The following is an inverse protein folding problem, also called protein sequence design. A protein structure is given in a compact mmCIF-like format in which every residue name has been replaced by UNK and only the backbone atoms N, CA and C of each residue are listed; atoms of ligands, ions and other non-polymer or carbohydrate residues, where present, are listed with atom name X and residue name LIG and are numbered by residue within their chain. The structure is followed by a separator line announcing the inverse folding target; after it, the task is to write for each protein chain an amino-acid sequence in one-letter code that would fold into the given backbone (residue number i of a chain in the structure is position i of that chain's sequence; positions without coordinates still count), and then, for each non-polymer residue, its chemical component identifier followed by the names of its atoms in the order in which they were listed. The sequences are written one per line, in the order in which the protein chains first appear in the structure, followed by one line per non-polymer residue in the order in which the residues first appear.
data_IF_435799951350
#
_entry.id   IF_435799951350
#
_cell.length_a   1.000
_cell.length_b   1.000
_cell.length_c   1.000
_cell.angle_alpha   90.00
_cell.angle_beta   90.00
_cell.angle_gamma   90.00
#
_symmetry.space_group_name_H-M   'P 1'
#
loop_
_entity.id
_entity.type
_entity.pdbx_description
1 polymer ?
#
# COMPACT_ATOMS: atom_id res chain seq x y z
N UNK A 1 12.68 -1.54 -2.78
CA UNK A 1 13.01 -0.02 -3.18
C UNK A 1 13.41 -0.11 -1.95
N UNK A 2 14.81 0.73 -1.82
CA UNK A 2 15.32 0.96 -0.98
C UNK A 2 14.92 2.45 -0.68
N UNK A 3 14.72 3.08 0.45
CA UNK A 3 13.69 4.44 0.83
C UNK A 3 14.79 5.57 0.57
N UNK A 4 15.88 5.18 1.05
CA UNK A 4 16.99 6.59 0.97
C UNK A 4 18.41 5.82 0.30
N UNK A 5 19.10 7.05 0.53
CA UNK A 5 20.43 6.65 -0.12
C UNK A 5 21.43 5.57 0.49
N UNK A 6 20.99 5.66 1.78
CA UNK A 6 21.99 4.32 2.32
C UNK A 6 21.58 3.15 2.45
N UNK A 7 20.29 2.84 2.61
CA UNK A 7 19.90 1.67 2.34
C UNK A 7 19.69 1.32 1.14
N UNK A 8 20.10 2.16 -0.10
CA UNK A 8 20.65 1.70 -1.48
C UNK A 8 21.61 1.29 -1.66
N UNK A 9 22.71 2.03 -1.05
CA UNK A 9 24.42 1.48 -0.22
C UNK A 9 24.47 0.46 0.81
N UNK A 10 23.17 -0.27 0.86
CA UNK A 10 23.77 -0.46 2.24
C UNK A 10 24.89 -0.59 3.52
N UNK A 11 24.91 0.71 3.52
CA UNK A 11 26.09 1.21 4.58
C UNK A 11 25.20 1.62 5.85
N UNK A 12 25.92 1.21 7.20
CA UNK A 12 25.30 1.39 8.39
C UNK A 12 26.08 2.68 8.80
N UNK A 13 25.27 3.65 9.38
CA UNK A 13 25.94 4.35 10.35
C UNK A 13 27.47 4.43 10.41
N UNK A 14 28.07 3.23 11.21
CA UNK A 14 29.39 3.04 11.52
C UNK A 14 30.33 3.07 10.34
N UNK A 15 29.64 2.36 9.13
CA UNK A 15 30.40 2.69 7.75
C UNK A 15 30.82 4.11 7.34
N UNK A 16 30.02 5.05 7.51
CA UNK A 16 30.02 5.91 7.27
C UNK A 16 31.05 7.25 7.73
N UNK A 17 31.82 6.62 9.15
CA UNK A 17 32.88 7.33 9.76
C UNK A 17 33.88 6.61 9.27
N UNK A 18 34.33 6.15 8.38
CA UNK A 18 35.65 5.94 7.40
C UNK A 18 35.65 6.40 6.33
N UNK A 19 34.38 7.72 5.97
CA UNK A 19 34.52 8.48 5.23
C UNK A 19 33.93 8.09 3.91
N UNK A 20 34.75 9.09 2.63
CA UNK A 20 33.63 8.43 1.13
C UNK A 20 34.58 7.75 0.21
N UNK A 21 36.19 7.22 1.19
CA UNK A 21 36.56 6.37 0.56
C UNK A 21 36.17 5.22 1.17
N UNK A 22 35.26 4.47 2.06
CA UNK A 22 34.77 3.37 2.35
C UNK A 22 33.15 3.77 1.43
N UNK A 23 32.37 4.90 1.12
CA UNK A 23 31.42 4.55 0.60
C UNK A 23 31.95 4.40 -0.88
N UNK A 24 32.39 4.41 -1.72
CA UNK A 24 33.50 4.33 -2.93
C UNK A 24 33.53 3.34 -3.16
N UNK A 25 34.17 2.54 -1.96
CA UNK A 25 34.50 0.92 -1.93
C UNK A 25 33.01 0.18 -2.32
N UNK A 26 32.23 0.66 -0.97
CA UNK A 26 31.15 -0.13 -1.33
C UNK A 26 30.10 -0.11 -2.62
N UNK A 27 30.33 1.10 -3.57
CA UNK A 27 29.44 1.26 -4.61
C UNK A 27 30.01 0.10 -5.56
N UNK A 28 31.74 0.54 -5.36
CA UNK A 28 31.80 -0.23 -6.96
C UNK A 28 31.96 -1.59 -6.65
N UNK A 29 31.88 -2.22 -4.71
CA UNK A 29 31.59 -3.94 -4.82
C UNK A 29 29.92 -4.09 -5.48
N UNK A 30 28.77 -2.95 -5.17
CA UNK A 30 27.69 -3.29 -5.45
C UNK A 30 27.87 -3.09 -7.02
N UNK A 31 28.23 -2.57 -7.50
CA UNK A 31 27.52 -2.04 -8.92
C UNK A 31 28.47 -2.63 -9.69
N UNK A 32 29.38 -3.44 -9.57
CA UNK A 32 29.83 -4.54 -10.21
C UNK A 32 28.85 -5.70 -10.38
N UNK A 33 28.17 -5.92 -9.55
CA UNK A 33 26.66 -6.98 -9.46
C UNK A 33 25.93 -6.14 -10.22
N UNK A 34 25.34 -5.31 -10.31
CA UNK A 34 24.51 -4.96 -11.14
C UNK A 34 24.57 -4.18 -12.44
N UNK A 35 25.75 -4.20 -12.84
CA UNK A 35 26.49 -3.81 -14.21
C UNK A 35 25.45 -4.06 -15.28
N UNK A 36 24.89 -3.12 -16.10
CA UNK A 36 24.37 -3.69 -17.22
C UNK A 36 24.80 -5.14 -17.82
N UNK A 37 25.89 -4.56 -18.36
CA UNK A 37 26.92 -5.42 -19.20
C UNK A 37 26.98 -7.00 -18.19
N UNK A 38 26.93 -7.18 -17.59
CA UNK A 38 26.88 -8.29 -16.53
C UNK A 38 25.86 -8.83 -16.51
N UNK A 39 24.65 -8.18 -16.75
CA UNK A 39 22.96 -9.06 -16.54
C UNK A 39 22.54 -9.67 -18.08
N UNK A 40 21.99 -10.51 -17.47
CA UNK A 40 21.08 -11.19 -18.92
C UNK A 40 20.08 -9.66 -19.70
N UNK A 41 20.14 -9.88 -20.69
CA UNK A 41 19.03 -8.81 -22.02
C UNK A 41 17.88 -8.33 -21.04
N UNK A 42 17.04 -9.73 -20.40
CA UNK A 42 16.05 -9.55 -20.24
C UNK A 42 15.80 -8.87 -18.79
N UNK A 43 17.07 -8.75 -18.09
CA UNK A 43 17.28 -8.17 -17.07
C UNK A 43 18.04 -6.32 -17.26
N UNK A 44 18.36 -6.37 -18.29
CA UNK A 44 19.45 -5.05 -18.73
C UNK A 44 18.46 -4.05 -18.19
N UNK A 45 17.41 -3.55 -18.31
CA UNK A 45 16.30 -2.44 -18.15
C UNK A 45 16.32 -2.19 -16.83
N UNK A 46 16.21 -3.39 -16.15
CA UNK A 46 16.18 -2.99 -14.34
C UNK A 46 17.68 -3.00 -13.80
N UNK A 47 18.74 -3.58 -14.46
CA UNK A 47 19.39 -3.03 -13.95
C UNK A 47 20.37 -1.56 -13.97
N UNK A 48 20.12 -1.17 -15.40
CA UNK A 48 20.49 0.22 -15.54
C UNK A 48 20.00 1.29 -14.60
N UNK A 49 18.48 0.64 -14.09
CA UNK A 49 17.93 1.72 -13.21
C UNK A 49 18.21 1.65 -11.90
N UNK A 50 19.06 0.10 -11.33
CA UNK A 50 19.49 0.18 -10.01
C UNK A 50 20.84 0.74 -10.22
N UNK A 51 21.54 0.84 -11.04
CA UNK A 51 22.94 1.34 -11.61
C UNK A 51 22.36 2.77 -11.47
N UNK A 52 22.14 3.33 -11.93
CA UNK A 52 22.04 4.90 -12.04
C UNK A 52 21.43 5.13 -10.05
N UNK A 53 20.07 4.90 -9.46
CA UNK A 53 20.17 4.67 -8.32
C UNK A 53 21.34 4.53 -7.38
N UNK A 54 22.28 3.47 -7.58
CA UNK A 54 23.50 3.53 -6.66
C UNK A 54 24.55 4.41 -7.00
N UNK A 55 24.52 4.62 -8.34
CA UNK A 55 25.23 5.63 -8.50
C UNK A 55 24.39 7.21 -7.55
N UNK A 56 23.52 7.51 -7.98
CA UNK A 56 22.92 8.72 -7.64
C UNK A 56 23.00 8.88 -5.83
N UNK A 57 23.07 7.54 -5.66
CA UNK A 57 22.95 7.49 -3.92
C UNK A 57 23.94 7.30 -3.37
N UNK A 58 25.40 6.85 -4.21
CA UNK A 58 26.58 7.01 -3.53
C UNK A 58 27.17 8.98 -3.87
N UNK A 59 27.02 9.37 -5.10
CA UNK A 59 27.30 10.91 -5.37
C UNK A 59 26.26 11.55 -4.06
N UNK A 60 24.80 11.02 -3.53
CA UNK A 60 24.46 12.25 -2.40
C UNK A 60 25.09 12.01 -1.31
N UNK A 61 25.40 10.60 -0.53
CA UNK A 61 26.11 10.38 0.51
C UNK A 61 27.20 10.91 0.65
N UNK A 62 28.27 10.96 -0.70
CA UNK A 62 29.78 11.74 -0.68
C UNK A 62 29.16 13.17 -0.32
N UNK A 63 28.30 13.41 -0.92
CA UNK A 63 28.14 15.00 -0.54
C UNK A 63 27.85 15.12 0.50
N UNK A 64 26.98 14.77 1.39
CA UNK A 64 26.47 15.36 2.58
C UNK A 64 27.72 15.00 3.49
N UNK A 65 28.93 13.53 3.21
CA UNK A 65 29.87 13.70 4.12
C UNK A 65 31.11 14.53 3.97
N UNK A 66 31.10 15.42 2.66
CA UNK A 66 31.92 16.63 2.22
C UNK A 66 31.41 18.05 3.15
N UNK A 67 29.83 18.01 3.66
CA UNK A 67 29.62 18.87 4.51
C UNK A 67 29.73 19.13 5.62
N UNK A 68 29.18 17.71 6.23
CA UNK A 68 29.21 17.41 7.34
C UNK A 68 29.64 15.95 7.82
N UNK A 69 30.43 15.31 8.24
CA UNK A 69 30.60 13.87 8.70
C UNK A 69 29.75 13.57 9.81
N UNK A 70 29.15 14.49 10.86
CA UNK A 70 28.18 14.05 12.06
C UNK A 70 26.82 14.44 11.96
N UNK A 71 26.90 14.86 11.39
CA UNK A 71 25.58 15.27 10.98
C UNK A 71 25.04 14.03 9.76
N UNK A 72 26.14 13.71 9.01
CA UNK A 72 25.71 12.83 7.90
C UNK A 72 25.62 11.04 8.57
N UNK A 73 26.39 10.55 9.74
CA UNK A 73 25.90 10.12 10.46
C UNK A 73 24.54 9.65 11.49
N UNK A 74 24.40 10.99 11.86
CA UNK A 74 23.02 11.11 12.93
C UNK A 74 21.60 11.18 11.84
N UNK A 75 21.91 11.66 10.25
CA UNK A 75 21.36 11.58 9.40
C UNK A 75 20.55 10.17 9.17
N UNK A 76 21.70 8.79 8.41
CA UNK A 76 21.54 7.74 8.68
C UNK A 76 21.29 7.01 9.91
N UNK A 77 21.62 7.28 11.25
CA UNK A 77 20.55 6.87 12.16
C UNK A 77 19.60 6.71 12.35
N UNK A 78 18.68 8.15 12.50
CA UNK A 78 17.26 8.21 11.86
C UNK A 78 16.82 7.42 10.79
N UNK A 79 17.20 7.44 9.80
CA UNK A 79 16.96 6.62 8.80
C UNK A 79 17.08 5.03 8.75
N UNK A 80 18.00 4.91 9.27
CA UNK A 80 18.13 3.07 9.80
C UNK A 80 17.53 2.93 11.25
N UNK A 81 16.88 3.68 11.70
CA UNK A 81 15.64 3.42 13.11
C UNK A 81 13.95 3.63 11.99
N UNK A 82 14.17 4.67 11.46
CA UNK A 82 12.99 4.28 10.76
C UNK A 82 12.21 2.89 9.27
N UNK A 83 13.86 2.42 8.78
CA UNK A 83 13.75 1.45 8.12
C UNK A 83 13.42 -0.01 8.96
N UNK A 84 13.85 0.35 10.11
CA UNK A 84 13.61 -0.78 10.89
C UNK A 84 11.60 -1.00 11.23
N UNK A 85 11.10 -0.59 11.01
CA UNK A 85 9.66 0.18 11.69
C UNK A 85 9.42 0.13 12.73
N UNK A 86 10.10 -0.08 13.88
CA UNK A 86 9.88 0.21 15.21
C UNK A 86 9.85 1.17 16.02
N UNK A 87 10.03 2.37 15.12
CA UNK A 87 9.70 3.96 15.68
C UNK A 87 8.27 4.08 16.55
N UNK A 88 7.56 3.71 15.93
CA UNK A 88 6.05 4.34 15.73
C UNK A 88 5.41 3.08 17.11
N UNK A 89 5.84 1.76 17.08
CA UNK A 89 5.28 0.97 18.38
C UNK A 89 6.52 0.50 19.23
N UNK A 90 7.79 1.03 19.58
CA UNK A 90 9.03 0.44 20.65
C UNK A 90 9.02 1.77 20.79
N UNK A 91 8.45 2.30 22.13
CA UNK A 91 9.09 3.57 23.16
C UNK A 91 10.62 3.14 23.43
N UNK A 92 11.35 2.24 23.54
CA UNK A 92 12.68 1.99 23.87
C UNK A 92 13.38 2.19 22.39
N UNK A 93 13.08 1.72 21.69
CA UNK A 93 13.64 2.37 20.01
C UNK A 93 13.53 3.81 19.83
N UNK A 94 12.71 4.27 20.38
CA UNK A 94 12.70 6.08 20.10
C UNK A 94 13.64 6.39 21.08
N UNK A 95 13.70 6.13 22.44
CA UNK A 95 14.34 6.45 23.55
C UNK A 95 15.78 6.40 23.27
N UNK A 96 16.28 5.23 22.72
CA UNK A 96 18.28 4.92 22.08
C UNK A 96 18.28 6.01 21.26
N UNK A 97 17.50 6.06 19.85
CA UNK A 97 17.79 7.00 19.05
C UNK A 97 17.77 8.43 19.66
N UNK A 98 16.58 9.20 20.57
CA UNK A 98 17.12 10.39 20.98
C UNK A 98 18.05 10.27 22.01
N UNK A 99 18.72 9.08 22.71
CA UNK A 99 19.71 9.68 23.97
C UNK A 99 18.85 9.60 25.26
N UNK A 100 17.31 9.28 25.40
CA UNK A 100 16.96 9.64 26.73
C UNK A 100 16.46 8.70 27.15
N UNK A 101 16.17 8.63 28.39
CA UNK A 101 15.34 7.14 29.04
C UNK A 101 13.59 7.14 28.81
N UNK A 102 13.47 5.85 28.56
CA UNK A 102 12.35 5.55 28.17
C UNK A 102 11.29 5.99 29.11
N UNK A 103 9.89 6.59 28.78
CA UNK A 103 8.96 7.35 29.25
C UNK A 103 9.28 8.65 30.09
N UNK A 104 10.27 9.32 29.27
CA UNK A 104 10.31 10.74 29.61
C UNK A 104 9.43 11.85 29.17
N UNK A 105 9.21 13.11 29.71
CA UNK A 105 8.08 14.03 29.08
C UNK A 105 8.65 14.03 27.74
N UNK A 106 7.05 14.79 27.13
CA UNK A 106 7.60 15.15 26.21
C UNK A 106 8.45 16.28 25.54
N UNK A 107 8.46 17.63 26.74
CA UNK A 107 9.01 18.52 26.32
C UNK A 107 10.72 17.81 26.70
N UNK A 108 11.05 16.35 27.23
CA UNK A 108 12.68 16.07 27.50
C UNK A 108 12.94 15.51 26.44
N UNK A 109 12.09 14.69 25.51
CA UNK A 109 11.89 14.28 24.04
C UNK A 109 12.28 15.26 23.17
N UNK A 110 11.23 16.23 23.04
CA UNK A 110 11.57 17.23 21.98
C UNK A 110 12.88 18.05 22.27
N UNK A 111 13.20 18.68 23.60
CA UNK A 111 14.84 19.12 23.85
C UNK A 111 15.60 18.03 23.24
N UNK A 112 15.68 17.05 23.43
CA UNK A 112 16.66 16.21 22.74
C UNK A 112 16.72 15.86 21.42
N UNK A 113 15.89 16.55 20.81
CA UNK A 113 15.71 16.05 19.07
C UNK A 113 15.92 17.37 19.22
N UNK A 114 15.77 18.55 19.61
CA UNK A 114 16.11 20.10 19.18
C UNK A 114 17.70 19.98 19.50
N UNK A 115 18.37 19.74 20.57
CA UNK A 115 19.71 19.68 20.80
C UNK A 115 20.27 18.93 19.85
N UNK A 116 20.09 17.30 19.50
CA UNK A 116 20.89 16.51 18.99
C UNK A 116 21.07 16.65 17.60
N UNK A 117 19.67 16.89 17.11
CA UNK A 117 19.23 16.65 15.43
C UNK A 117 19.00 17.96 14.67
N UNK A 118 18.59 18.75 15.38
CA UNK A 118 18.25 20.40 14.45
C UNK A 118 19.14 20.65 13.88
N UNK A 119 20.27 21.15 14.81
CA UNK A 119 21.59 22.23 14.23
C UNK A 119 22.30 20.92 13.37
N UNK A 120 22.64 19.66 13.74
CA UNK A 120 23.21 18.98 12.95
C UNK A 120 22.96 18.69 11.07
N UNK A 121 21.36 18.44 11.80
CA UNK A 121 20.51 18.24 10.24
C UNK A 121 20.51 19.36 9.02
N UNK A 122 20.17 20.62 9.52
CA UNK A 122 20.43 21.71 9.25
C UNK A 122 21.54 22.09 8.73
N UNK A 123 22.85 21.49 8.95
CA UNK A 123 23.83 21.77 8.20
C UNK A 123 23.88 21.13 6.92
N UNK A 124 22.52 20.05 6.55
CA UNK A 124 22.40 19.09 5.40
C UNK A 124 21.82 19.70 4.46
N UNK A 125 20.81 20.81 4.69
CA UNK A 125 19.85 21.11 4.23
C UNK A 125 20.25 21.57 2.70
N UNK A 126 21.31 22.11 2.26
CA UNK A 126 21.37 22.59 1.24
C UNK A 126 22.12 21.50 -0.06
N UNK A 127 22.61 20.55 0.59
CA UNK A 127 22.97 19.21 -0.09
C UNK A 127 21.87 18.11 -0.06
N UNK A 128 20.57 17.78 1.00
CA UNK A 128 20.17 16.97 0.52
C UNK A 128 18.71 17.32 1.43
N UNK A 129 17.92 18.46 0.79
CA UNK A 129 16.44 19.08 1.65
C UNK A 129 15.47 18.12 1.88
N UNK A 130 15.61 16.94 1.14
CA UNK A 130 14.13 16.19 0.87
C UNK A 130 14.75 15.19 2.34
N UNK A 131 15.66 14.87 2.46
CA UNK A 131 16.00 13.38 3.15
C UNK A 131 16.25 14.54 4.88
N UNK A 132 16.69 15.32 4.94
CA UNK A 132 16.40 16.20 5.98
C UNK A 132 15.44 16.76 6.40
N UNK A 133 14.48 16.91 6.04
CA UNK A 133 12.76 17.09 5.92
C UNK A 133 12.20 16.00 6.51
N UNK A 134 12.81 14.22 5.65
CA UNK A 134 12.39 12.99 5.90
C UNK A 134 12.34 12.66 7.89
N UNK A 135 13.85 13.02 7.73
CA UNK A 135 14.47 12.81 9.41
C UNK A 135 13.87 13.93 10.06
N UNK A 136 13.66 14.43 9.82
CA UNK A 136 12.57 15.48 11.29
C UNK A 136 11.39 15.09 11.26
N UNK A 137 10.83 14.88 10.42
CA UNK A 137 9.35 13.98 10.53
C UNK A 137 9.20 12.58 11.06
N UNK A 138 10.29 11.91 11.04
CA UNK A 138 11.05 10.62 11.75
C UNK A 138 11.17 10.88 12.89
N UNK A 139 11.97 11.81 13.43
CA UNK A 139 11.76 12.50 14.80
C UNK A 139 10.61 13.03 15.64
N UNK A 140 9.87 13.62 14.62
CA UNK A 140 8.30 13.52 15.65
C UNK A 140 7.72 12.39 16.21
N UNK A 141 7.59 11.69 14.78
CA UNK A 141 7.22 10.61 15.29
C UNK A 141 8.25 9.03 16.47
N UNK A 142 9.16 9.70 16.75
CA UNK A 142 9.64 9.05 18.14
C UNK A 142 9.94 9.83 19.18
N UNK A 143 9.40 11.39 19.04
CA UNK A 143 9.04 12.22 20.14
C UNK A 143 7.48 11.75 20.58
N UNK A 144 6.48 11.66 19.24
CA UNK A 144 5.03 11.37 19.71
C UNK A 144 5.18 9.83 20.52
N UNK A 145 5.96 9.04 20.31
CA UNK A 145 6.05 7.68 20.91
C UNK A 145 6.60 7.48 22.37
N UNK A 146 7.27 8.32 22.29
CA UNK A 146 7.87 8.79 23.89
C UNK A 146 6.59 8.92 24.43
N UNK A 147 6.06 10.24 24.26
CA UNK A 147 5.21 11.26 24.99
C UNK A 147 4.01 10.15 25.21
N UNK A 148 3.82 9.21 23.95
CA UNK A 148 2.16 8.06 24.68
C UNK A 148 2.92 7.06 25.92
N UNK A 149 4.21 6.93 26.07
CA UNK A 149 4.56 6.18 27.63
C UNK A 149 4.41 4.65 27.43
N UNK A 150 3.39 4.43 27.03
CA UNK A 150 2.89 2.91 26.79
C UNK A 150 3.35 2.15 25.26
N UNK A 151 3.76 1.36 25.17
CA UNK A 151 4.15 0.51 23.94
C UNK A 151 2.81 0.10 22.88
N UNK A 152 2.76 0.59 21.88
CA UNK A 152 1.66 0.35 21.00
C UNK A 152 2.08 -1.35 21.09
N UNK A 153 0.65 -2.50 21.38
CA UNK A 153 0.58 -3.84 21.11
C UNK A 153 1.25 -3.87 20.19
N UNK A 154 2.19 -4.96 20.46
CA UNK A 154 3.57 -5.30 19.25
C UNK A 154 3.22 -7.06 19.80
N UNK A 155 3.33 -7.47 18.33
CA UNK A 155 2.63 -9.32 18.70
C UNK A 155 4.12 -10.08 19.40
N UNK A 156 3.85 -11.08 20.00
CA UNK A 156 5.07 -11.65 21.29
C UNK A 156 5.97 -12.22 21.02
N UNK A 157 5.42 -12.48 19.11
CA UNK A 157 6.17 -13.68 18.12
C UNK A 157 6.27 -12.68 17.12
N UNK A 158 6.89 -13.31 15.76
CA UNK A 158 6.76 -12.76 14.42
C UNK A 158 5.69 -13.92 13.95
N UNK A 159 4.22 -13.31 14.29
CA UNK A 159 2.96 -14.05 13.96
C UNK A 159 3.13 -14.71 12.39
N UNK A 160 2.21 -15.31 12.59
CA UNK A 160 1.76 -16.02 10.52
C UNK A 160 1.61 -14.69 10.32
N UNK A 161 1.73 -14.39 8.99
CA UNK A 161 1.81 -12.98 7.91
C UNK A 161 0.22 -13.03 7.97
N UNK A 162 -0.83 -12.37 8.66
CA UNK A 162 -1.85 -11.86 8.48
C UNK A 162 -1.43 -11.35 6.56
N UNK A 163 -2.48 -11.96 6.19
CA UNK A 163 -2.53 -11.31 4.70
C UNK A 163 -3.93 -10.50 4.47
N UNK A 164 -3.47 -8.92 4.48
CA UNK A 164 -4.02 -7.87 4.12
C UNK A 164 -4.65 -8.31 3.03
N UNK A 165 -5.87 -8.52 2.25
CA UNK A 165 -6.48 -8.86 0.86
C UNK A 165 -6.07 -6.83 0.82
N UNK A 166 -5.93 -6.99 -0.54
CA UNK A 166 -5.39 -5.53 -0.74
C UNK A 166 -6.30 -4.54 -1.05
N UNK A 167 -7.04 -4.42 -0.79
CA UNK A 167 -8.57 -3.38 -1.19
C UNK A 167 -8.90 -2.30 -0.08
N UNK A 168 -8.11 -1.61 0.47
CA UNK A 168 -8.76 -0.72 1.05
C UNK A 168 -10.04 0.22 0.38
N UNK A 169 -10.67 -0.05 0.88
CA UNK A 169 -11.94 1.11 0.44
C UNK A 169 -11.85 2.64 0.45
N UNK A 170 -12.36 3.35 -0.08
CA UNK A 170 -12.49 5.13 -0.79
C UNK A 170 -11.26 5.56 -0.38
N UNK A 171 -10.49 5.90 -0.71
CA UNK A 171 -9.16 6.50 -0.88
C UNK A 171 -9.01 8.24 -0.19
N UNK A 172 -9.95 8.90 -0.15
CA UNK A 172 -10.53 10.01 -0.44
C UNK A 172 -9.35 10.62 0.63
N UNK A 173 -9.06 10.55 1.66
CA UNK A 173 -8.24 10.97 2.88
C UNK A 173 -6.72 11.61 1.98
N UNK A 174 -6.74 12.03 0.63
CA UNK A 174 -5.61 12.33 0.62
C UNK A 174 -4.90 14.13 0.79
N UNK A 175 -5.39 14.55 2.09
CA UNK A 175 -5.10 15.40 2.98
C UNK A 175 -5.26 15.24 4.14
N UNK A 176 -4.62 15.01 5.43
CA UNK A 176 -4.59 14.67 6.75
C UNK A 176 -5.37 15.94 7.54
N UNK A 177 -6.71 16.24 7.52
CA UNK A 177 -6.77 17.65 8.17
C UNK A 177 -6.38 17.22 9.65
N UNK A 178 -5.38 18.09 10.57
CA UNK A 178 -4.66 17.86 11.97
C UNK A 178 -6.53 17.13 12.57
N UNK A 179 -6.31 16.40 13.10
CA UNK A 179 -7.39 15.55 14.35
C UNK A 179 -6.96 16.30 15.16
N UNK A 180 -8.01 17.29 15.49
CA UNK A 180 -7.92 18.71 16.84
C UNK A 180 -7.70 17.68 18.21
N UNK A 181 -8.07 16.48 18.20
CA UNK A 181 -8.44 15.77 19.25
C UNK A 181 -8.50 14.56 18.74
N UNK A 182 -7.02 13.32 19.07
CA UNK A 182 -7.56 11.82 18.61
C UNK A 182 -6.74 11.41 19.78
N UNK A 183 -7.51 10.44 20.60
CA UNK A 183 -6.91 9.65 22.11
C UNK A 183 -6.75 8.57 20.30
N UNK A 184 -5.80 7.53 20.65
CA UNK A 184 -5.53 6.13 19.78
C UNK A 184 -6.17 5.31 20.63
N UNK A 185 -6.99 5.07 20.15
CA UNK A 185 -7.94 3.28 20.65
C UNK A 185 -7.33 2.11 20.01
N UNK A 186 -6.63 0.93 20.56
CA UNK A 186 -6.34 0.06 20.15
C UNK A 186 -7.10 -1.06 20.51
N UNK A 187 -7.42 -2.03 19.66
CA UNK A 187 -8.54 -3.39 20.05
C UNK A 187 -7.90 -4.28 19.27
N UNK A 188 -7.89 -5.72 20.15
CA UNK A 188 -7.10 -6.60 19.68
C UNK A 188 -8.10 -7.80 19.63
N UNK A 189 -8.03 -7.74 18.11
CA UNK A 189 -9.11 -9.23 18.21
C UNK A 189 -8.35 -10.09 17.48
N UNK A 190 -8.84 -11.33 18.43
CA UNK A 190 -7.83 -12.63 18.19
C UNK A 190 -8.74 -12.96 16.94
N UNK A 191 -7.89 -13.94 15.62
CA UNK A 191 -8.64 -14.73 14.95
C UNK A 191 -8.62 -15.88 14.64
N UNK A 192 -9.36 -16.51 14.38
CA UNK A 192 -9.57 -18.01 14.30
C UNK A 192 -8.43 -18.42 12.91
N UNK A 193 -7.88 -19.47 13.27
CA UNK A 193 -7.44 -19.83 12.26
C UNK A 193 -8.39 -20.67 10.92
N UNK A 194 -7.73 -20.27 9.50
CA UNK A 194 -8.91 -20.49 8.75
C UNK A 194 -10.21 -19.69 8.78
N UNK A 195 -10.30 -18.41 9.20
CA UNK A 195 -11.45 -17.74 9.23
C UNK A 195 -11.15 -16.94 8.20
N UNK A 196 -12.37 -16.20 7.62
CA UNK A 196 -12.02 -14.62 6.80
C UNK A 196 -12.83 -13.58 7.98
N UNK A 197 -12.32 -12.67 8.26
CA UNK A 197 -12.61 -11.61 9.07
C UNK A 197 -12.57 -10.84 8.51
N UNK A 198 -14.10 -9.96 8.16
CA UNK A 198 -14.13 -8.27 7.72
C UNK A 198 -14.10 -7.14 8.88
N UNK A 199 -13.88 -6.39 9.05
CA UNK A 199 -13.67 -4.84 9.84
C UNK A 199 -13.91 -4.09 8.98
N UNK A 200 -15.15 -3.30 9.97
CA UNK A 200 -15.49 -2.35 9.15
C UNK A 200 -15.13 -0.67 10.15
N UNK A 201 -14.70 0.29 9.57
CA UNK A 201 -14.28 1.28 10.34
C UNK A 201 -15.12 2.19 9.92
N UNK A 202 -16.02 3.00 10.57
CA UNK A 202 -16.87 3.88 10.07
C UNK A 202 -16.87 5.33 10.84
N UNK A 203 -16.54 6.44 10.10
CA UNK A 203 -17.07 7.75 10.91
C UNK A 203 -18.28 7.95 11.74
N UNK A 204 -18.10 8.91 12.27
CA UNK A 204 -19.23 9.37 13.34
C UNK A 204 -20.61 9.54 12.53
N UNK A 205 -20.35 10.37 11.33
CA UNK A 205 -21.58 11.01 10.57
C UNK A 205 -22.34 9.47 10.19
N UNK A 206 -21.96 8.36 10.33
CA UNK A 206 -22.57 7.20 10.07
C UNK A 206 -22.44 5.96 11.12
N UNK A 207 -22.90 6.73 12.60
CA UNK A 207 -23.53 6.10 13.78
C UNK A 207 -24.80 5.76 13.53
N UNK A 208 -25.24 6.11 12.50
CA UNK A 208 -26.85 5.32 12.58
C UNK A 208 -26.63 4.00 11.81
N UNK A 209 -25.55 3.32 11.30
CA UNK A 209 -25.79 2.27 10.80
C UNK A 209 -24.94 1.03 12.12
N UNK A 210 -26.30 0.51 11.95
CA UNK A 210 -25.79 -0.56 13.52
C UNK A 210 -24.48 -1.31 13.04
N UNK A 211 -24.10 -1.59 14.25
CA UNK A 211 -22.95 -3.36 13.84
C UNK A 211 -23.45 -4.70 13.35
N UNK A 212 -24.52 -4.76 13.19
CA UNK A 212 -25.18 -6.16 12.58
C UNK A 212 -25.47 -6.23 11.15
N UNK A 213 -25.74 -4.81 10.89
CA UNK A 213 -26.01 -4.66 9.38
C UNK A 213 -25.05 -4.22 9.01
N UNK A 214 -23.55 -3.51 9.55
CA UNK A 214 -22.31 -3.88 9.17
C UNK A 214 -21.49 -4.58 8.51
N UNK A 215 -21.81 -5.93 10.28
CA UNK A 215 -21.30 -7.37 9.50
C UNK A 215 -22.50 -7.97 8.60
N UNK A 216 -23.61 -7.60 7.94
CA UNK A 216 -24.48 -8.09 7.04
C UNK A 216 -23.93 -7.66 5.58
N UNK A 217 -23.70 -6.26 5.55
CA UNK A 217 -22.49 -6.11 4.30
C UNK A 217 -21.00 -6.65 4.26
N UNK A 218 -20.59 -6.48 5.21
CA UNK A 218 -19.54 -7.24 4.81
C UNK A 218 -19.48 -8.83 4.48
N UNK A 219 -20.86 -9.71 5.56
CA UNK A 219 -20.76 -11.23 4.92
C UNK A 219 -20.87 -11.08 3.23
N UNK A 220 -21.76 -9.87 3.00
CA UNK A 220 -22.81 -9.65 1.69
C UNK A 220 -20.91 -9.73 0.41
N UNK A 221 -20.41 -9.48 0.96
CA UNK A 221 -19.14 -9.23 -0.12
C UNK A 221 -17.91 -9.51 0.34
N UNK A 222 -18.20 -10.71 0.94
CA UNK A 222 -16.98 -11.26 1.54
C UNK A 222 -16.48 -12.69 0.67
N UNK A 223 -15.01 -12.52 0.40
CA UNK A 223 -13.99 -12.10 1.00
C UNK A 223 -12.99 -11.03 0.66
N UNK A 224 -13.40 -10.73 -0.28
CA UNK A 224 -12.54 -9.85 -1.11
C UNK A 224 -13.21 -8.63 -1.94
N UNK A 225 -14.43 -8.27 -1.45
CA UNK A 225 -14.73 -6.82 -1.97
C UNK A 225 -15.29 -5.71 -1.00
N UNK A 226 -14.23 -4.86 -0.19
CA UNK A 226 -14.28 -4.61 0.96
C UNK A 226 -14.36 -2.88 0.48
N UNK A 227 -14.24 -2.34 -1.02
CA UNK A 227 -14.70 -1.49 -1.25
C UNK A 227 -16.28 -1.25 -1.58
N UNK A 228 -16.51 -2.54 -2.21
CA UNK A 228 -18.15 -2.46 -2.36
C UNK A 228 -18.58 -2.48 -0.60
N UNK A 229 -18.33 -3.31 0.04
CA UNK A 229 -18.79 -3.34 1.02
C UNK A 229 -18.90 -1.50 1.94
N UNK A 230 -17.99 -0.84 1.84
CA UNK A 230 -17.68 0.34 2.53
C UNK A 230 -18.64 1.12 1.19
N UNK A 231 -18.77 0.90 0.54
CA UNK A 231 -19.74 2.16 -0.45
C UNK A 231 -21.67 1.72 0.07
N UNK A 232 -21.86 0.25 -0.11
CA UNK A 232 -22.82 0.06 0.40
C UNK A 232 -23.29 0.29 1.75
N UNK A 233 -22.45 0.47 2.81
CA UNK A 233 -22.62 1.13 4.10
C UNK A 233 -22.28 2.88 4.33
N UNK A 234 -22.28 3.22 3.63
CA UNK A 234 -21.80 4.91 2.87
C UNK A 234 -23.09 5.14 2.85
N UNK A 235 -23.64 4.65 1.49
CA UNK A 235 -24.78 4.85 0.79
C UNK A 235 -26.35 4.62 1.78
N UNK A 236 -25.85 3.77 2.67
CA UNK A 236 -27.25 2.99 3.77
C UNK A 236 -27.33 4.74 4.31
N UNK A 237 -25.92 4.97 5.16
CA UNK A 237 -25.87 6.28 6.36
C UNK A 237 -26.39 7.44 5.98
N UNK A 238 -25.34 7.64 4.78
CA UNK A 238 -26.40 8.70 3.85
C UNK A 238 -27.72 8.97 3.74
N UNK A 239 -28.35 8.02 3.58
CA UNK A 239 -29.45 7.85 3.36
C UNK A 239 -30.32 7.83 4.57
N UNK A 240 -29.94 7.53 5.44
CA UNK A 240 -30.55 7.76 7.20
C UNK A 240 -29.90 8.92 8.01
N UNK A 241 -28.53 9.62 7.65
CA UNK A 241 -27.96 10.65 8.30
C UNK A 241 -29.21 12.15 7.56
N UNK A 242 -28.78 13.50 8.66
CA UNK A 242 -29.15 14.48 8.33
C UNK A 242 -28.33 15.03 6.89
N UNK A 243 -28.97 15.65 6.00
CA UNK A 243 -28.38 15.60 3.94
C UNK A 243 -26.60 16.41 4.50
N UNK A 244 -26.42 17.03 5.36
CA UNK A 244 -24.92 17.62 5.84
C UNK A 244 -23.92 17.01 6.41
N UNK A 245 -24.29 15.45 6.93
CA UNK A 245 -22.84 15.22 7.79
C UNK A 245 -21.90 13.95 6.54
N UNK A 246 -20.62 14.63 6.75
CA UNK A 246 -19.91 13.85 5.61
C UNK A 246 -19.39 12.35 6.48
N UNK A 247 -20.00 11.16 6.04
CA UNK A 247 -19.65 9.88 6.30
C UNK A 247 -18.35 9.76 5.67
N UNK A 248 -17.18 8.80 6.23
CA UNK A 248 -16.56 7.99 6.21
C UNK A 248 -16.86 6.82 6.32
N UNK A 249 -16.06 5.47 5.42
CA UNK A 249 -15.90 3.91 5.76
C UNK A 249 -14.92 3.73 5.12
N UNK A 250 -14.15 2.73 5.91
CA UNK A 250 -12.97 1.67 5.59
C UNK A 250 -13.48 0.55 5.86
N UNK A 251 -13.52 -0.46 4.95
CA UNK A 251 -13.60 -1.80 5.25
C UNK A 251 -12.18 -2.50 4.85
N UNK A 252 -12.13 -3.61 5.48
CA UNK A 252 -10.80 -4.50 5.14
C UNK A 252 -11.49 -5.95 5.42
N UNK A 253 -10.78 -7.06 4.61
CA UNK A 253 -10.78 -8.71 5.21
C UNK A 253 -9.63 -8.93 5.69
N UNK A 254 -9.51 -9.89 6.12
CA UNK A 254 -7.99 -10.76 6.62
C UNK A 254 -8.61 -12.09 6.95
N UNK A 255 -7.51 -12.67 5.89
CA UNK A 255 -7.61 -14.41 5.62
C UNK A 255 -6.31 -14.59 6.78
N UNK A 256 -6.55 -15.91 7.85
CA UNK A 256 -5.96 -16.21 8.63
C UNK A 256 -5.20 -17.93 7.84
N UNK A 257 -4.03 -17.97 7.62
CA UNK A 257 -3.77 -19.31 6.88
C UNK A 257 -3.32 -20.20 7.66
N UNK A 258 -4.06 -21.44 7.51
CA UNK A 258 -4.13 -22.52 8.36
C UNK A 258 -2.88 -22.73 8.06
N UNK A 259 -1.59 -22.75 9.19
CA UNK A 259 -0.48 -23.32 9.38
C UNK A 259 -0.38 -24.57 8.44
N UNK A 260 0.03 -24.72 6.85
CA UNK A 260 0.32 -25.83 6.77
C UNK A 260 2.16 -25.65 6.58
N UNK A 261 2.06 -26.91 8.41
CA UNK A 261 3.38 -27.66 8.38
C UNK A 261 5.05 -26.66 8.44
N UNK A 262 5.01 -25.79 9.10
CA UNK A 262 6.45 -25.15 9.18
C UNK A 262 7.36 -26.14 9.48
N UNK A 263 8.32 -26.93 8.27
CA UNK A 263 9.15 -27.65 8.35
C UNK A 263 10.47 -26.91 9.13
N UNK A 264 10.32 -27.03 9.98
CA UNK A 264 11.76 -26.21 11.10
C UNK A 264 12.74 -27.14 10.46
N UNK A 265 13.92 -26.49 9.89
CA UNK A 265 15.48 -26.97 9.59
C UNK A 265 15.95 -25.96 10.17
N UNK A 266 16.55 -25.75 11.24
CA UNK A 266 17.13 -24.95 12.48
C UNK A 266 18.78 -24.56 11.72
N UNK A 267 18.73 -24.00 10.55
CA UNK A 267 20.09 -23.22 10.14
C UNK A 267 19.91 -21.66 10.11
N UNK A 268 21.28 -21.18 10.94
CA UNK A 268 21.38 -19.97 10.67
C UNK A 268 21.54 -18.81 9.33
N UNK A 269 20.75 -17.84 9.48
CA UNK A 269 20.22 -17.34 7.89
C UNK A 269 21.33 -17.25 7.15
N UNK A 270 21.72 -17.35 6.09
CA UNK A 270 22.17 -17.51 4.75
C UNK A 270 21.19 -16.34 3.76
N UNK A 271 22.21 -15.64 3.75
CA UNK A 271 20.78 -14.81 2.58
C UNK A 271 20.92 -15.71 0.99
N UNK A 272 20.11 -16.39 0.85
CA UNK A 272 20.01 -16.63 -0.19
C UNK A 272 18.49 -16.85 -0.90
N UNK A 273 18.11 -16.26 -1.88
CA UNK A 273 16.88 -16.45 -3.01
C UNK A 273 15.44 -17.46 -2.30
N UNK A 274 14.06 -16.84 -2.05
CA UNK A 274 13.10 -17.39 -1.63
C UNK A 274 13.34 -18.12 -3.30
N UNK A 275 13.01 -19.64 -3.63
CA UNK A 275 12.83 -20.41 -4.52
C UNK A 275 11.35 -20.96 -4.26
N UNK A 276 10.38 -20.33 -4.50
CA UNK A 276 9.52 -20.93 -4.11
C UNK A 276 8.47 -22.40 -4.76
N UNK A 277 8.40 -22.92 -3.74
CA UNK A 277 8.20 -24.48 -4.49
C UNK A 277 7.29 -25.37 -3.28
N UNK A 278 5.48 -25.52 -3.40
CA UNK A 278 5.17 -26.76 -2.97
C UNK A 278 3.90 -25.91 -1.79
N UNK A 279 2.70 -25.97 -2.03
CA UNK A 279 1.78 -26.22 -3.19
C UNK A 279 0.26 -26.19 -2.41
N UNK A 280 -0.34 -24.92 -2.66
CA UNK A 280 -1.06 -25.05 -4.23
C UNK A 280 -0.66 -24.44 -5.36
N UNK A 281 -0.89 -24.40 -6.84
CA UNK A 281 -0.62 -23.88 -7.93
C UNK A 281 -1.18 -22.57 -8.17
N UNK A 282 0.12 -21.28 -7.48
CA UNK A 282 -0.37 -19.95 -8.00
C UNK A 282 -0.09 -20.22 -8.95
N UNK A 283 -0.87 -19.88 -10.10
CA UNK A 283 -0.46 -19.12 -11.60
C UNK A 283 0.43 -18.52 -11.64
N UNK A 284 1.47 -19.29 -12.78
CA UNK A 284 2.76 -18.44 -13.11
C UNK A 284 2.05 -17.14 -14.33
N UNK A 285 2.37 -16.00 -13.73
CA UNK A 285 2.51 -15.16 -14.53
C UNK A 285 1.33 -14.12 -15.61
N UNK A 286 0.05 -14.39 -15.01
CA UNK A 286 -0.86 -13.85 -15.78
C UNK A 286 -2.17 -14.18 -15.71
N UNK A 287 -3.22 -12.91 -16.33
CA UNK A 287 -4.70 -12.87 -15.52
C UNK A 287 -5.30 -12.71 -17.04
N UNK A 288 -6.66 -13.39 -17.07
CA UNK A 288 -7.20 -12.77 -18.56
C UNK A 288 -8.90 -12.40 -17.62
N UNK A 289 -9.25 -11.03 -17.99
CA UNK A 289 -9.95 -10.38 -17.79
C UNK A 289 -11.26 -9.56 -18.71
N UNK A 290 -12.42 -9.89 -18.25
CA UNK A 290 -13.37 -8.93 -19.24
C UNK A 290 -13.84 -7.63 -18.05
N UNK A 291 -13.93 -6.47 -18.38
CA UNK A 291 -14.17 -5.63 -17.82
C UNK A 291 -15.27 -4.43 -18.25
N UNK A 292 -16.06 -3.57 -17.03
CA UNK A 292 -17.11 -2.44 -17.40
C UNK A 292 -16.76 -1.65 -17.12
N UNK A 293 -15.98 -0.36 -18.05
CA UNK A 293 -16.03 1.19 -17.29
C UNK A 293 -16.65 1.79 -17.58
N UNK A 294 -16.81 2.53 -16.59
CA UNK A 294 -17.83 3.66 -16.09
C UNK A 294 -16.89 4.69 -15.93
N UNK A 295 -16.95 6.02 -16.65
CA UNK A 295 -15.78 7.15 -16.67
C UNK A 295 -17.17 7.93 -15.68
N UNK A 296 -16.21 9.02 -15.46
CA UNK A 296 -17.08 10.50 -14.86
C UNK A 296 -16.97 11.56 -15.16
N UNK A 297 -17.20 12.91 -15.58
CA UNK A 297 -16.50 14.05 -15.59
C UNK A 297 -15.75 14.67 -14.59
N UNK A 298 -14.59 15.29 -15.54
CA UNK A 298 -13.18 15.78 -14.72
C UNK A 298 -12.45 14.55 -14.70
N UNK A 299 -12.55 13.38 -15.35
CA UNK A 299 -11.22 12.62 -15.66
C UNK A 299 -10.35 13.54 -16.28
N UNK A 300 -9.06 13.48 -16.11
CA UNK A 300 -7.64 14.24 -16.60
C UNK A 300 -7.56 12.96 -17.74
N UNK A 301 -6.63 13.55 -19.24
CA UNK A 301 -6.16 12.84 -20.01
C UNK A 301 -7.03 12.53 -20.76
N UNK A 302 -6.58 12.20 -22.36
CA UNK A 302 -7.23 11.55 -23.94
C UNK A 302 -7.09 10.28 -23.06
N UNK A 303 -8.55 9.31 -23.35
CA UNK A 303 -8.11 7.75 -23.36
C UNK A 303 -8.64 7.54 -24.76
N UNK A 304 -7.25 6.75 -25.33
CA UNK A 304 -7.47 6.28 -26.86
C UNK A 304 -8.56 5.24 -27.09
N UNK A 305 -8.78 4.34 -25.39
CA UNK A 305 -9.78 3.56 -25.39
C UNK A 305 -11.37 3.70 -25.35
N UNK A 306 -11.80 4.91 -25.61
CA UNK A 306 -13.37 5.75 -24.97
C UNK A 306 -14.00 5.04 -26.41
N UNK A 307 -14.80 4.41 -25.80
CA UNK A 307 -15.80 3.57 -27.01
C UNK A 307 -16.39 4.92 -27.41
N UNK A 308 -16.45 4.69 -29.42
CA UNK A 308 -16.49 5.50 -30.09
C UNK A 308 -18.15 5.45 -30.04
N UNK A 309 -18.59 7.06 -30.33
CA UNK A 309 -20.31 7.19 -30.23
C UNK A 309 -21.00 7.93 -28.92
N UNK A 310 -20.45 7.63 -28.00
CA UNK A 310 -20.45 8.03 -26.65
C UNK A 310 -20.11 9.11 -26.39
N UNK A 311 -21.08 9.70 -25.79
CA UNK A 311 -21.22 11.31 -25.45
C UNK A 311 -20.23 11.40 -23.69
N UNK A 312 -19.44 12.56 -23.84
CA UNK A 312 -18.61 12.14 -22.16
C UNK A 312 -19.62 12.46 -21.52
N UNK A 313 -19.36 11.69 -20.51
CA UNK A 313 -20.29 11.50 -18.97
C UNK A 313 -20.43 12.49 -18.43
N UNK A 314 -21.09 13.27 -18.22
CA UNK A 314 -21.71 14.34 -17.12
C UNK A 314 -21.83 13.47 -15.94
N UNK A 315 -21.50 12.42 -15.44
CA UNK A 315 -21.71 11.82 -13.83
C UNK A 315 -20.71 12.38 -13.16
N UNK A 316 -20.78 11.94 -11.92
CA UNK A 316 -19.87 11.85 -10.91
C UNK A 316 -18.96 10.87 -10.50
N UNK A 317 -17.40 10.94 -9.94
CA UNK A 317 -17.05 9.48 -9.34
C UNK A 317 -17.70 8.43 -8.44
N UNK A 318 -18.24 9.28 -7.82
CA UNK A 318 -19.35 8.28 -6.80
C UNK A 318 -21.06 7.77 -7.27
N UNK A 319 -21.30 8.82 -8.67
CA UNK A 319 -22.32 8.10 -9.37
C UNK A 319 -22.15 6.88 -9.68
N UNK A 320 -20.38 6.36 -10.75
CA UNK A 320 -19.98 5.82 -11.58
C UNK A 320 -19.94 4.50 -10.60
N UNK A 321 -19.09 4.77 -9.25
CA UNK A 321 -18.69 3.68 -8.41
C UNK A 321 -20.53 3.28 -8.04
N UNK A 322 -21.55 3.83 -7.70
CA UNK A 322 -22.67 3.48 -7.30
C UNK A 322 -23.74 2.78 -8.55
N UNK A 323 -23.15 2.49 -9.57
CA UNK A 323 -23.85 1.90 -10.37
C UNK A 323 -23.02 0.56 -10.97
N UNK A 324 -21.96 0.87 -10.30
CA UNK A 324 -21.28 -0.27 -10.67
C UNK A 324 -21.55 -1.16 -9.38
N UNK A 325 -21.74 -0.75 -8.10
CA UNK A 325 -22.05 -1.35 -7.19
C UNK A 325 -22.94 -1.97 -7.33
N UNK A 326 -24.18 -1.63 -7.65
CA UNK A 326 -25.71 -1.97 -8.00
C UNK A 326 -25.27 -2.79 -8.70
N UNK A 327 -25.06 -2.61 -9.78
CA UNK A 327 -24.54 -3.97 -10.98
C UNK A 327 -24.11 -5.07 -10.35
N UNK A 328 -23.10 -4.97 -9.57
CA UNK A 328 -22.41 -5.82 -8.79
C UNK A 328 -23.04 -7.14 -7.85
N UNK A 329 -24.15 -6.01 -7.20
CA UNK A 329 -24.95 -6.58 -6.41
C UNK A 329 -25.83 -7.62 -7.25
N UNK A 330 -26.76 -6.78 -8.41
CA UNK A 330 -27.40 -7.82 -9.40
C UNK A 330 -26.92 -8.89 -9.66
N UNK A 331 -25.54 -8.71 -10.40
CA UNK A 331 -24.82 -9.89 -10.95
C UNK A 331 -24.72 -11.62 -9.74
N UNK A 332 -24.39 -10.68 -8.53
CA UNK A 332 -24.36 -11.44 -7.29
C UNK A 332 -25.16 -12.65 -6.75
N UNK A 333 -27.20 -11.94 -7.02
CA UNK A 333 -27.62 -13.03 -6.78
C UNK A 333 -28.20 -13.88 -7.79
N UNK A 334 -27.37 -13.80 -8.85
CA UNK A 334 -28.57 -14.57 -9.91
C UNK A 334 -27.16 -15.44 -9.92
N UNK A 335 -27.46 -17.02 -11.01
CA UNK A 335 -26.56 -18.47 -10.67
C UNK A 335 -25.38 -18.14 -11.44
N UNK A 336 -24.70 -18.79 -10.72
CA UNK A 336 -22.94 -18.23 -10.86
C UNK A 336 -22.72 -19.12 -11.68
N UNK A 337 -23.83 -20.02 -12.34
CA UNK A 337 -23.16 -20.86 -13.91
C UNK A 337 -23.63 -20.07 -15.09
N UNK A 338 -24.21 -18.79 -14.72
CA UNK A 338 -24.55 -18.13 -16.56
C UNK A 338 -23.90 -16.55 -15.65
N UNK A 339 -23.29 -16.04 -14.99
CA UNK A 339 -22.92 -14.95 -14.56
C UNK A 339 -21.90 -14.60 -15.65
N UNK A 340 -20.87 -15.53 -16.50
CA UNK A 340 -20.36 -15.07 -17.08
C UNK A 340 -21.11 -14.37 -18.90
N UNK A 341 -22.13 -14.74 -18.40
CA UNK A 341 -22.81 -14.81 -20.26
C UNK A 341 -23.88 -13.33 -19.60
N UNK A 342 -24.54 -13.28 -18.42
CA UNK A 342 -24.76 -11.96 -17.64
C UNK A 342 -23.51 -10.82 -17.40
N UNK A 343 -22.97 -11.12 -17.07
CA UNK A 343 -21.71 -10.10 -17.23
C UNK A 343 -21.57 -9.54 -19.13
N UNK A 344 -21.30 -10.66 -19.70
CA UNK A 344 -21.09 -10.04 -21.19
C UNK A 344 -22.38 -9.57 -21.39
N UNK A 345 -23.59 -9.49 -21.51
CA UNK A 345 -24.48 -8.52 -21.59
C UNK A 345 -24.76 -7.45 -21.04
N UNK A 346 -24.31 -7.16 -19.70
CA UNK A 346 -24.26 -5.65 -19.44
C UNK A 346 -22.83 -4.80 -19.89
N UNK A 347 -21.83 -5.98 -20.03
CA UNK A 347 -20.82 -4.94 -20.77
C UNK A 347 -21.08 -4.27 -22.15
N UNK A 348 -21.73 -4.68 -22.94
CA UNK A 348 -22.42 -4.18 -23.97
C UNK A 348 -23.65 -2.84 -23.71
N UNK A 349 -24.10 -2.90 -22.90
CA UNK A 349 -24.79 -2.14 -22.51
C UNK A 349 -24.41 -1.39 -22.09
N UNK A 350 -23.34 -0.78 -20.92
CA UNK A 350 -22.95 -0.49 -19.99
C UNK A 350 -21.03 0.34 -20.41
N UNK A 351 -20.61 -0.52 -20.72
CA UNK A 351 -18.92 -0.29 -20.87
C UNK A 351 -18.87 1.11 -21.87
N UNK A 352 -18.24 2.02 -21.16
CA UNK A 352 -17.58 2.78 -22.06
C UNK A 352 -16.67 2.42 -22.48
N UNK A 353 -15.87 1.82 -21.99
CA UNK A 353 -14.34 0.77 -23.17
C UNK A 353 -14.74 0.59 -24.76
N UNK A 354 -13.89 0.90 -25.80
CA UNK A 354 -13.74 0.76 -26.59
C UNK A 354 -13.81 -0.69 -27.06
N UNK A 355 -13.43 -1.71 -25.81
CA UNK A 355 -13.14 -3.12 -25.76
C UNK A 355 -14.61 -3.68 -25.57
N UNK A 356 -15.18 -3.09 -25.10
CA UNK A 356 -17.07 -3.55 -24.65
C UNK A 356 -17.13 -4.28 -26.72
N UNK A 357 -16.92 -3.89 -27.38
CA UNK A 357 -16.87 -3.89 -28.62
C UNK A 357 -16.44 -5.03 -29.64
N UNK A 358 -15.14 -5.35 -28.72
CA UNK A 358 -14.33 -6.72 -29.11
C UNK A 358 -15.18 -7.88 -28.89
N UNK A 359 -14.57 -9.14 -29.72
CA UNK A 359 -15.07 -10.22 -29.63
C UNK A 359 -14.02 -11.33 -28.85
N UNK A 360 -14.06 -11.96 -27.66
CA UNK A 360 -15.26 -11.44 -26.79
C UNK A 360 -15.59 -10.82 -25.93
N UNK A 361 -16.23 -10.27 -26.04
CA UNK A 361 -16.92 -8.83 -25.49
C UNK A 361 -16.12 -8.57 -24.04
N UNK A 362 -15.47 -6.89 -24.30
CA UNK A 362 -14.79 -6.29 -23.39
C UNK A 362 -13.57 -7.57 -22.77
N UNK A 363 -13.20 -8.13 -23.31
CA UNK A 363 -11.73 -9.13 -23.12
C UNK A 363 -10.73 -8.18 -23.14
N UNK A 364 -9.94 -8.02 -22.22
CA UNK A 364 -8.57 -7.08 -22.31
C UNK A 364 -7.52 -8.23 -22.57
N UNK A 365 -7.40 -9.19 -23.10
CA UNK A 365 -6.07 -10.24 -22.91
C UNK A 365 -5.81 -10.42 -22.04
N UNK A 366 -4.70 -10.91 -21.82
CA UNK A 366 -3.93 -11.38 -21.05
C UNK A 366 -2.97 -10.19 -19.67
N UNK A 367 -2.94 -10.14 -18.76
CA UNK A 367 -2.48 -8.81 -18.21
C UNK A 367 -1.61 -9.81 -17.39
N UNK A 368 -0.10 -9.55 -17.39
CA UNK A 368 0.66 -9.60 -16.87
C UNK A 368 1.21 -8.44 -15.40
N UNK A 369 2.21 -9.30 -14.76
CA UNK A 369 2.20 -8.31 -13.70
C UNK A 369 3.84 -7.42 -14.73
N UNK A 370 3.24 -5.79 -13.97
CA UNK A 370 3.60 -4.42 -14.48
C UNK A 370 2.69 -4.40 -15.79
N UNK A 371 1.91 -4.91 -16.20
CA UNK A 371 1.27 -4.77 -17.66
C UNK A 371 -0.01 -4.03 -17.59
N UNK A 372 -0.95 -3.28 -16.74
CA UNK A 372 -1.88 -2.71 -15.68
C UNK A 372 -1.55 -1.35 -15.07
N UNK A 373 -2.52 -0.39 -14.87
CA UNK A 373 -2.20 0.40 -13.41
C UNK A 373 -2.07 -0.70 -12.45
N UNK A 374 -1.57 -0.19 -11.10
CA UNK A 374 -1.50 -1.29 -9.97
C UNK A 374 -3.08 -1.74 -9.03
N UNK A 375 -3.86 -0.95 -8.82
CA UNK A 375 -5.05 -1.31 -8.74
C UNK A 375 -6.09 -2.46 -9.52
N UNK A 376 -6.04 -2.20 -11.07
CA UNK A 376 -6.46 -3.32 -11.98
C UNK A 376 -6.09 -4.77 -12.06
N UNK A 377 -4.66 -4.43 -11.98
CA UNK A 377 -3.57 -5.72 -12.03
C UNK A 377 -4.12 -6.57 -10.44
N UNK A 378 -3.70 -5.80 -9.40
CA UNK A 378 -4.62 -6.31 -8.44
C UNK A 378 -5.49 -6.93 -7.83
N UNK A 379 -7.00 -5.90 -8.63
CA UNK A 379 -7.98 -6.63 -8.82
C UNK A 379 -8.02 -8.11 -9.43
N UNK A 380 -7.67 -7.64 -10.67
CA UNK A 380 -7.46 -8.65 -11.82
C UNK A 380 -6.78 -10.66 -11.23
N UNK A 381 -5.39 -10.24 -10.37
CA UNK A 381 -5.27 -11.59 -9.85
C UNK A 381 -5.69 -11.68 -8.47
N UNK A 382 -6.20 -10.52 -7.77
CA UNK A 382 -6.89 -11.04 -6.50
C UNK A 382 -8.46 -11.78 -6.77
N UNK A 383 -9.06 -11.76 -7.58
CA UNK A 383 -10.16 -12.19 -8.40
C UNK A 383 -9.90 -13.65 -8.72
N UNK A 384 -10.78 -14.80 -8.11
CA UNK A 384 -11.22 -15.80 -8.33
C UNK A 384 -11.45 -16.14 -9.92
N UNK A 385 -10.54 -16.88 -10.45
CA UNK A 385 -11.49 -17.58 -12.06
C UNK A 385 -13.06 -18.00 -11.77
N UNK A 386 -13.40 -17.25 -12.78
CA UNK A 386 -14.65 -16.98 -13.40
C UNK A 386 -15.93 -16.57 -11.96
N UNK A 387 -14.84 -15.11 -11.56
CA UNK A 387 -15.31 -14.28 -10.38
C UNK A 387 -15.45 -12.75 -10.79
N UNK A 388 -16.35 -12.03 -10.07
CA UNK A 388 -16.55 -10.72 -10.11
C UNK A 388 -15.58 -10.21 -9.51
N UNK A 389 -14.44 -9.39 -9.23
CA UNK A 389 -13.64 -8.19 -8.94
C UNK A 389 -14.38 -7.61 -7.92
N UNK A 390 -13.86 -6.34 -7.07
CA UNK A 390 -14.29 -5.36 -6.55
C UNK A 390 -14.68 -4.35 -7.39
N UNK A 391 -15.12 -2.91 -6.80
CA UNK A 391 -15.58 -2.03 -7.33
C UNK A 391 -13.85 -1.19 -7.71
N UNK A 392 -13.30 -1.23 -8.60
CA UNK A 392 -11.96 -0.42 -8.73
C UNK A 392 -11.90 0.39 -9.22
N UNK A 393 -11.16 1.46 -9.01
CA UNK A 393 -10.86 2.93 -9.60
C UNK A 393 -9.24 2.33 -10.13
N UNK A 394 -9.58 3.47 -11.48
CA UNK A 394 -8.06 3.55 -12.20
C UNK A 394 -8.02 5.19 -12.52
N UNK A 395 -6.91 5.47 -13.47
CA UNK A 395 -6.83 6.81 -14.10
C UNK A 395 -8.05 7.39 -15.28
N UNK A 396 -8.78 5.95 -15.62
CA UNK A 396 -9.67 6.09 -16.60
C UNK A 396 -11.08 5.80 -16.53
N UNK A 397 -11.47 5.80 -14.89
CA UNK A 397 -12.50 5.65 -14.36
C UNK A 397 -12.56 3.99 -13.06
N UNK A 398 -13.96 3.76 -13.25
CA UNK A 398 -14.28 3.12 -12.34
C UNK A 398 -14.56 1.82 -12.92
N UNK A 399 -13.79 0.42 -12.91
CA UNK A 399 -13.78 -0.90 -13.26
C UNK A 399 -14.92 -1.60 -12.38
N UNK A 400 -15.48 -2.30 -13.37
CA UNK A 400 -16.07 -3.76 -12.24
C UNK A 400 -15.29 -4.97 -13.56
N UNK A 401 -14.86 -5.81 -12.68
CA UNK A 401 -14.39 -6.90 -13.30
C UNK A 401 -14.52 -8.39 -13.29
N UNK A 402 -14.14 -9.29 -14.53
CA UNK A 402 -14.57 -10.60 -14.63
C UNK A 402 -13.94 -11.49 -14.78
N UNK A 403 -13.27 -12.47 -14.37
CA UNK A 403 -12.03 -12.79 -14.49
C UNK A 403 -12.13 -14.15 -15.37
N UNK A 404 -11.81 -14.42 -16.53
CA UNK A 404 -11.50 -15.66 -17.59
C UNK A 404 -10.83 -16.67 -17.22
N UNK A 405 -9.38 -16.53 -16.85
CA UNK A 405 -8.73 -17.62 -16.46
C UNK A 405 -7.50 -16.72 -15.47
#
# INVERSE_FOLDING_TARGET
RAANPFAALGVAPADLRLGAAAIRRTFRRRSLIVHPDKVDEALRKHAVAIFAKLEASASAVEAMLQVDLEATVLLAEVDAAHDAGRLVSDPAAAAQLLGVLEGCSAGVAKKAVEEKFHAPLSRLQSVCPRDVERALRTLEVAEESLARGTPLWAPPEPDEAVRVTRALGCKDLKAPVPLLSSGLAAECVALEPGGCIGVALLSDGLRSVGSAEAAHQLAQHAPSRPRAAALRLALQGAARGPRAVAGAVVCAYFETEIGGGASSSGGPPVAKRARMGGAAAAPVGRARISHILLRWAGLKGEDEFVRPGLEPPLRTQAAAERELLELLEELLVGDPKTLGARFKAQVLKRSECASALNVPYADLGWIEQGGAEPPLEAAAFASPVGGLSDVVLSSRGAHLMYRLA
#
